data_IF_243206778476
#
_entry.id   IF_243206778476
#
_cell.length_a   1.000
_cell.length_b   1.000
_cell.length_c   1.000
_cell.angle_alpha   90.00
_cell.angle_beta   90.00
_cell.angle_gamma   90.00
#
_symmetry.space_group_name_H-M   'P 1'
#
loop_
_entity.id
_entity.type
_entity.pdbx_description
1 polymer ?
#
# COMPACT_ATOMS: atom_id res chain seq x y z
N UNK A 1 19.06 -4.92 13.93
CA UNK A 1 17.79 -4.14 13.27
C UNK A 1 17.34 -5.24 11.97
N UNK A 2 17.75 -5.12 11.12
CA UNK A 2 16.83 -6.29 10.05
C UNK A 2 16.21 -7.41 10.06
N UNK A 3 16.96 -8.26 11.28
CA UNK A 3 15.55 -9.58 11.73
C UNK A 3 15.03 -9.55 12.34
N UNK A 4 14.60 -8.25 13.51
CA UNK A 4 13.37 -7.69 14.08
C UNK A 4 12.11 -7.22 13.47
N UNK A 5 12.45 -6.93 12.11
CA UNK A 5 10.77 -6.78 11.28
C UNK A 5 10.46 -7.70 10.68
N UNK A 6 11.20 -8.64 10.72
CA UNK A 6 10.36 -9.98 9.85
C UNK A 6 10.07 -10.70 10.65
N UNK A 7 8.89 -11.60 10.52
CA UNK A 7 8.37 -13.06 11.27
C UNK A 7 7.77 -14.13 10.16
N UNK A 8 7.61 -15.08 10.68
CA UNK A 8 6.76 -16.16 9.85
C UNK A 8 5.15 -16.20 10.68
N UNK A 9 4.05 -16.59 9.86
CA UNK A 9 3.11 -16.73 10.40
C UNK A 9 3.00 -18.01 10.68
N UNK A 10 3.38 -18.09 12.10
CA UNK A 10 3.01 -19.46 12.63
C UNK A 10 2.03 -19.73 13.50
N UNK A 11 1.61 -20.60 13.74
CA UNK A 11 0.28 -21.18 14.99
C UNK A 11 0.95 -20.37 15.92
N UNK A 12 0.10 -19.07 16.70
CA UNK A 12 0.22 -17.92 17.44
C UNK A 12 1.12 -16.62 17.59
N UNK A 13 1.13 -16.87 15.88
CA UNK A 13 1.46 -14.95 15.69
C UNK A 13 1.02 -14.09 16.20
N UNK A 14 1.56 -13.30 16.32
CA UNK A 14 1.70 -12.15 16.98
C UNK A 14 2.28 -10.93 16.35
N UNK A 15 1.64 -9.85 16.30
CA UNK A 15 1.96 -8.47 15.59
C UNK A 15 3.14 -7.84 16.76
N UNK A 16 3.88 -7.35 16.46
CA UNK A 16 5.26 -6.91 17.37
C UNK A 16 4.67 -5.55 17.18
N UNK A 17 3.72 -4.70 18.17
CA UNK A 17 3.44 -3.27 17.71
C UNK A 17 4.29 -2.19 18.29
N UNK A 18 5.58 -2.70 19.25
CA UNK A 18 6.91 -2.09 19.35
C UNK A 18 7.57 -2.30 18.41
N UNK A 19 8.03 -3.06 17.82
CA UNK A 19 8.94 -3.03 16.46
C UNK A 19 8.34 -2.22 15.26
N UNK A 20 7.19 -2.50 14.81
CA UNK A 20 6.17 -1.31 14.02
C UNK A 20 6.22 -0.04 14.41
N UNK A 21 6.32 0.23 15.50
CA UNK A 21 6.00 1.81 16.02
C UNK A 21 7.61 2.40 16.00
N UNK A 22 8.32 1.35 16.25
CA UNK A 22 10.10 1.72 15.84
C UNK A 22 10.14 1.60 14.90
N UNK A 23 10.02 1.22 13.72
CA UNK A 23 10.50 0.95 12.05
C UNK A 23 9.50 1.74 11.38
N UNK A 24 7.90 1.24 11.65
CA UNK A 24 6.84 1.97 10.36
C UNK A 24 6.66 1.04 9.87
N UNK A 25 7.49 -0.03 9.98
CA UNK A 25 7.58 -1.26 9.02
C UNK A 25 7.38 -2.48 9.46
N UNK A 26 6.58 -3.65 9.46
CA UNK A 26 6.86 -5.08 9.41
C UNK A 26 6.19 -5.96 8.52
N UNK A 27 6.87 -7.03 8.26
CA UNK A 27 7.51 -8.30 7.47
C UNK A 27 6.78 -9.43 8.11
N UNK A 28 5.10 -9.69 7.42
CA UNK A 28 5.08 -11.15 7.77
C UNK A 28 5.53 -12.16 6.63
N UNK A 29 6.03 -13.26 6.60
CA UNK A 29 6.55 -14.34 5.82
C UNK A 29 5.15 -15.27 5.89
N UNK A 30 4.89 -15.91 4.78
CA UNK A 30 3.95 -16.54 4.30
C UNK A 30 2.59 -16.55 5.29
N UNK A 31 2.42 -15.24 4.76
CA UNK A 31 0.70 -14.66 5.61
C UNK A 31 -0.46 -15.24 4.88
N UNK A 32 -0.35 -15.52 3.84
CA UNK A 32 -1.23 -15.65 2.71
C UNK A 32 -0.99 -17.22 2.62
N UNK A 33 -2.15 -18.44 2.88
CA UNK A 33 -1.98 -19.81 2.23
C UNK A 33 -1.21 -19.82 0.94
N UNK A 34 -0.28 -20.70 0.19
CA UNK A 34 -0.11 -21.35 -0.67
C UNK A 34 -1.24 -21.46 -1.72
N UNK A 35 -2.18 -22.09 -1.30
CA UNK A 35 -3.07 -22.44 -1.83
C UNK A 35 -4.03 -20.99 -2.78
N UNK A 36 -4.35 -20.34 -1.71
CA UNK A 36 -5.17 -19.12 -1.94
C UNK A 36 -3.99 -18.32 -3.07
N UNK A 37 -2.97 -18.46 -2.63
CA UNK A 37 -1.78 -17.34 -3.93
C UNK A 37 -2.17 -17.92 -5.11
N UNK A 38 -1.91 -19.40 -4.97
CA UNK A 38 -1.80 -19.79 -6.15
C UNK A 38 -3.74 -19.73 -7.44
N UNK A 39 -4.84 -19.66 -6.50
CA UNK A 39 -5.63 -19.34 -7.20
C UNK A 39 -5.70 -17.65 -7.65
N UNK A 40 -4.77 -16.93 -6.41
CA UNK A 40 -4.90 -15.48 -6.85
C UNK A 40 -4.36 -14.73 -8.33
N UNK A 41 -3.04 -15.91 -8.47
CA UNK A 41 -2.25 -15.93 -9.32
C UNK A 41 -2.93 -16.21 -10.72
N UNK A 42 -3.79 -17.32 -10.64
CA UNK A 42 -4.52 -18.06 -11.87
C UNK A 42 -5.61 -16.95 -12.74
N UNK A 43 -6.20 -16.44 -11.36
CA UNK A 43 -7.43 -15.20 -11.76
C UNK A 43 -6.93 -13.88 -12.29
N UNK A 44 -5.71 -13.60 -11.74
CA UNK A 44 -4.70 -12.21 -12.39
C UNK A 44 -4.16 -12.40 -13.34
N UNK A 45 -3.43 -13.76 -14.17
CA UNK A 45 -2.78 -13.98 -15.30
C UNK A 45 -4.07 -13.95 -16.21
N UNK A 46 -5.55 -14.63 -15.83
CA UNK A 46 -6.34 -14.68 -17.03
C UNK A 46 -7.11 -13.49 -17.49
N UNK A 47 -7.33 -12.67 -16.26
CA UNK A 47 -7.94 -11.21 -16.17
C UNK A 47 -6.70 -10.43 -17.10
N UNK A 48 -5.62 -10.41 -17.06
CA UNK A 48 -4.60 -9.53 -17.32
C UNK A 48 -4.39 -9.88 -18.88
N UNK A 49 -4.32 -11.15 -19.48
CA UNK A 49 -4.19 -12.34 -20.46
C UNK A 49 -5.69 -11.51 -21.41
N UNK A 50 -6.67 -11.20 -20.99
CA UNK A 50 -7.66 -10.39 -21.47
C UNK A 50 -7.80 -8.94 -21.79
N UNK A 51 -7.37 -8.75 -21.03
CA UNK A 51 -7.41 -7.02 -21.18
C UNK A 51 -6.35 -6.71 -21.96
N UNK A 52 -5.18 -7.53 -22.07
CA UNK A 52 -3.95 -7.14 -23.30
C UNK A 52 -4.52 -7.87 -24.63
N UNK A 53 -5.40 -8.35 -24.84
CA UNK A 53 -6.40 -9.03 -25.78
C UNK A 53 -7.17 -8.06 -26.36
N UNK A 54 -8.15 -7.05 -25.42
CA UNK A 54 -9.61 -6.71 -25.80
C UNK A 54 -9.24 -4.98 -25.79
N UNK A 55 -7.94 -4.48 -25.28
CA UNK A 55 -7.57 -3.28 -25.32
C UNK A 55 -6.91 -2.45 -26.18
N UNK A 56 -7.48 -1.44 -26.94
CA UNK A 56 -6.67 0.06 -27.71
C UNK A 56 -5.99 0.41 -26.86
N UNK A 57 -6.70 0.37 -25.57
CA UNK A 57 -5.98 1.65 -24.73
C UNK A 57 -4.82 1.77 -24.33
N UNK A 58 -4.38 2.28 -24.84
CA UNK A 58 -2.30 2.46 -24.66
C UNK A 58 -2.49 2.86 -22.78
N UNK A 59 -2.47 1.58 -22.74
CA UNK A 59 -2.21 1.41 -21.00
C UNK A 59 -0.90 1.95 -21.10
N UNK A 60 -0.44 3.11 -20.90
CA UNK A 60 1.46 3.21 -20.50
C UNK A 60 1.28 2.43 -19.48
N UNK A 61 2.26 1.30 -19.80
CA UNK A 61 2.83 0.40 -19.27
C UNK A 61 4.09 0.72 -18.59
N UNK A 62 4.67 1.94 -18.88
CA UNK A 62 5.61 2.75 -17.95
C UNK A 62 5.44 3.37 -16.81
N UNK A 63 4.38 3.31 -16.41
CA UNK A 63 3.92 3.65 -15.15
C UNK A 63 3.38 3.01 -14.11
N UNK A 64 3.66 3.05 -12.99
CA UNK A 64 3.24 1.89 -12.16
C UNK A 64 1.22 1.71 -12.39
N UNK A 65 1.05 0.72 -13.02
CA UNK A 65 -0.34 0.52 -12.95
C UNK A 65 -1.72 0.59 -12.00
N UNK A 66 -2.43 1.05 -11.77
CA UNK A 66 -3.77 1.07 -10.73
C UNK A 66 -4.32 0.37 -11.27
N UNK A 67 -4.69 -0.81 -10.44
CA UNK A 67 -6.30 -1.80 -10.86
C UNK A 67 -7.05 -1.44 -9.43
N UNK A 68 -8.28 -0.79 -9.59
CA UNK A 68 -9.22 -0.98 -8.41
C UNK A 68 -10.64 -0.89 -9.04
N UNK A 69 -10.84 -0.57 -10.29
CA UNK A 69 -12.33 -0.91 -11.06
C UNK A 69 -12.39 -2.18 -11.94
N UNK A 70 -13.92 -2.92 -12.41
CA UNK A 70 -13.92 -3.77 -12.72
C UNK A 70 -12.81 -5.12 -12.45
N UNK A 71 -12.03 -5.53 -11.80
CA UNK A 71 -11.01 -6.30 -11.24
C UNK A 71 -12.34 -7.81 -10.97
N UNK A 72 -12.11 -8.81 -11.39
CA UNK A 72 -12.39 -10.09 -11.25
C UNK A 72 -12.98 -10.24 -9.39
N UNK A 73 -14.43 -10.77 -9.52
CA UNK A 73 -14.30 -10.85 -7.98
C UNK A 73 -13.20 -11.70 -7.05
N UNK A 74 -12.89 -12.46 -7.21
CA UNK A 74 -11.83 -13.26 -6.42
C UNK A 74 -10.70 -12.03 -6.07
N UNK A 75 -9.94 -11.35 -6.71
CA UNK A 75 -9.20 -10.68 -6.64
C UNK A 75 -10.02 -9.33 -6.11
N UNK A 76 -11.07 -8.59 -6.23
CA UNK A 76 -11.78 -7.54 -5.63
C UNK A 76 -11.90 -8.01 -4.15
N UNK A 77 -12.66 -8.60 -3.59
CA UNK A 77 -13.15 -9.15 -2.59
C UNK A 77 -11.56 -9.93 -1.80
N UNK A 78 -10.11 -9.85 -1.97
CA UNK A 78 -9.49 -10.41 -1.52
C UNK A 78 -8.72 -9.99 -0.23
N UNK A 79 -9.29 -8.49 -0.29
CA UNK A 79 -9.39 -7.85 1.46
C UNK A 79 -10.22 -8.25 2.21
N UNK A 80 -10.97 -9.21 2.40
CA UNK A 80 -11.73 -10.32 2.80
C UNK A 80 -11.36 -10.92 3.43
N UNK A 81 -10.30 -11.68 3.15
CA UNK A 81 -9.79 -12.69 3.22
C UNK A 81 -9.39 -13.26 5.27
N UNK A 82 -9.66 -14.64 5.36
CA UNK A 82 -9.43 -14.77 6.65
C UNK A 82 -8.10 -14.15 7.55
N UNK A 83 -7.35 -14.36 6.29
CA UNK A 83 -5.66 -13.36 7.01
C UNK A 83 -5.50 -13.03 6.79
N UNK A 84 -6.37 -12.06 5.85
CA UNK A 84 -5.95 -10.08 6.11
C UNK A 84 -7.14 -9.22 6.90
N UNK A 85 -8.00 -10.22 7.32
CA UNK A 85 -8.73 -10.25 8.47
C UNK A 85 -8.14 -10.12 9.67
N UNK A 86 -7.53 -11.13 10.05
CA UNK A 86 -6.67 -11.65 11.17
C UNK A 86 -5.49 -10.65 11.27
N UNK A 87 -4.71 -10.33 10.55
CA UNK A 87 -3.82 -9.17 10.41
C UNK A 87 -4.05 -7.71 10.71
N UNK A 88 -5.03 -7.72 10.34
CA UNK A 88 -5.79 -6.17 10.58
C UNK A 88 -6.13 -6.19 11.75
N UNK A 89 -7.19 -6.92 12.43
CA UNK A 89 -7.27 -6.66 13.83
C UNK A 89 -6.23 -7.04 14.82
N UNK A 90 -4.71 -7.58 14.32
CA UNK A 90 -3.40 -7.51 15.48
C UNK A 90 -3.18 -5.93 15.22
N UNK A 91 -3.07 -5.34 14.07
CA UNK A 91 -2.88 -3.89 13.99
C UNK A 91 -3.40 -2.82 14.86
N UNK A 92 -4.94 -3.14 14.80
CA UNK A 92 -6.01 -1.91 15.14
C UNK A 92 -7.20 -2.67 16.25
N UNK A 93 -7.11 -3.96 16.59
CA UNK A 93 -8.11 -4.52 17.02
C UNK A 93 -9.12 -4.76 16.09
N UNK A 94 -10.45 -4.76 17.33
CA UNK A 94 -11.43 -5.04 16.45
C UNK A 94 -12.06 -3.40 16.00
N UNK A 95 -11.38 -2.43 15.92
CA UNK A 95 -12.23 -1.04 15.50
C UNK A 95 -11.31 -0.90 14.14
N UNK A 96 -11.09 -1.81 13.04
CA UNK A 96 -11.05 -1.53 11.62
C UNK A 96 -11.73 -1.25 10.50
N UNK A 97 -11.18 -0.57 9.61
CA UNK A 97 -11.72 -0.84 8.50
C UNK A 97 -11.39 -0.60 7.48
N UNK A 98 -11.88 -0.89 6.10
CA UNK A 98 -10.86 -0.78 4.86
C UNK A 98 -11.36 0.30 4.45
N UNK A 99 -10.10 0.85 4.34
CA UNK A 99 -10.14 2.60 3.51
C UNK A 99 -10.18 2.47 1.96
N UNK A 100 -9.32 1.37 1.20
CA UNK A 100 -9.16 1.54 -0.02
C UNK A 100 -8.83 -0.02 -0.36
N UNK A 101 -8.90 -0.62 -1.39
CA UNK A 101 -7.77 -1.55 -2.27
C UNK A 101 -7.70 -1.17 -3.37
N UNK A 102 -6.46 -1.94 -4.07
CA UNK A 102 -6.23 -2.16 -5.58
C UNK A 102 -5.01 -2.78 -5.72
N UNK A 103 -4.35 -3.08 -6.93
CA UNK A 103 -3.83 -3.65 -7.32
C UNK A 103 -2.71 -2.95 -8.17
N UNK A 104 -1.18 -2.86 -7.83
CA UNK A 104 -0.34 -2.44 -8.12
C UNK A 104 0.63 -2.91 -9.13
N UNK A 105 0.74 -2.86 -10.49
CA UNK A 105 1.67 -3.20 -11.25
C UNK A 105 2.77 -2.67 -11.87
N UNK A 106 3.66 -3.34 -11.92
CA UNK A 106 5.21 -2.07 -12.41
C UNK A 106 5.18 -3.42 -13.66
N UNK A 107 5.47 -3.46 -14.70
CA UNK A 107 5.80 -4.09 -16.02
C UNK A 107 7.16 -4.32 -16.16
N UNK A 108 7.07 -5.74 -16.78
CA UNK A 108 9.12 -5.88 -17.04
C UNK A 108 9.39 -4.89 -17.63
N UNK A 109 10.68 -4.63 -17.49
CA UNK A 109 11.73 -3.82 -18.28
C UNK A 109 11.03 -2.39 -17.82
N UNK A 110 10.29 -1.92 -17.13
CA UNK A 110 9.94 -0.57 -16.91
C UNK A 110 10.84 0.34 -15.80
N UNK A 111 11.66 1.36 -16.68
CA UNK A 111 12.83 2.10 -16.40
C UNK A 111 11.97 3.29 -15.17
N UNK A 112 11.01 3.31 -15.36
CA UNK A 112 10.17 4.32 -14.15
C UNK A 112 10.17 3.82 -12.51
N UNK A 113 10.77 4.23 -12.09
CA UNK A 113 10.54 4.98 -10.03
C UNK A 113 9.72 5.58 -9.67
N UNK A 114 8.74 4.95 -8.74
CA UNK A 114 8.11 5.67 -7.73
C UNK A 114 9.11 6.72 -6.93
N UNK A 115 8.90 7.66 -7.06
CA UNK A 115 9.85 9.24 -6.44
C UNK A 115 9.71 8.63 -4.86
N UNK A 116 10.50 9.31 -3.93
CA UNK A 116 10.49 9.09 -2.12
C UNK A 116 9.32 10.06 -1.86
N UNK A 117 8.52 9.49 -0.97
CA UNK A 117 7.29 9.87 -0.79
C UNK A 117 6.41 9.39 0.38
N UNK A 118 5.40 10.00 1.17
CA UNK A 118 4.64 9.32 2.27
C UNK A 118 3.42 9.29 1.65
N UNK A 119 2.38 8.04 1.74
CA UNK A 119 0.94 7.97 1.26
C UNK A 119 0.41 9.18 2.40
N UNK A 120 0.48 9.45 3.33
CA UNK A 120 -0.18 10.28 4.26
C UNK A 120 -0.58 11.51 3.73
N UNK A 121 -0.06 12.17 2.84
CA UNK A 121 -0.80 13.54 2.02
C UNK A 121 -1.95 12.92 1.45
N UNK A 122 -1.70 11.87 0.92
CA UNK A 122 -2.81 10.90 -0.41
C UNK A 122 -4.01 10.55 0.27
N UNK A 123 -4.11 10.27 1.73
CA UNK A 123 -5.00 10.21 2.92
C UNK A 123 -5.67 10.84 2.88
N UNK A 124 -6.98 10.41 3.25
CA UNK A 124 -8.11 11.61 3.75
C UNK A 124 -8.75 10.95 5.31
N UNK A 125 -9.16 12.09 6.09
CA UNK A 125 -9.44 11.20 7.51
C UNK A 125 -8.39 12.34 8.89
N UNK A 126 -8.55 11.57 9.89
CA UNK A 126 -7.97 12.65 11.38
C UNK A 126 -6.65 11.55 11.55
N UNK A 127 -6.48 9.92 11.52
CA UNK A 127 -5.44 9.19 11.76
C UNK A 127 -4.85 8.56 10.56
N UNK A 128 -3.58 8.19 10.96
CA UNK A 128 -2.48 7.32 9.84
C UNK A 128 -3.34 6.45 9.72
N UNK A 129 -3.12 6.05 8.54
CA UNK A 129 -3.42 4.02 7.69
C UNK A 129 -2.28 3.60 7.93
N UNK A 130 -2.63 2.54 7.32
CA UNK A 130 -1.41 1.26 6.96
C UNK A 130 -1.79 0.79 5.99
N UNK A 131 -0.54 0.34 5.46
CA UNK A 131 -0.54 -0.63 3.84
C UNK A 131 -0.27 -1.63 4.31
N UNK A 132 -0.87 -2.58 3.57
CA UNK A 132 -0.35 -3.79 3.67
C UNK A 132 -0.46 -4.22 2.18
N UNK A 133 0.79 -4.43 1.46
CA UNK A 133 1.32 -4.75 0.52
C UNK A 133 1.45 -6.72 0.54
N UNK A 134 0.70 -6.99 -0.50
CA UNK A 134 1.25 -8.51 -0.60
C UNK A 134 1.39 -8.60 -2.01
N UNK A 135 2.67 -9.19 -2.46
CA UNK A 135 3.35 -9.34 -3.32
C UNK A 135 2.47 -10.96 -4.05
N UNK A 136 1.78 -10.56 -5.03
CA UNK A 136 1.30 -11.84 -5.93
C UNK A 136 2.18 -12.96 -6.66
N UNK A 137 3.32 -12.04 -6.54
CA UNK A 137 4.91 -13.08 -7.53
C UNK A 137 5.63 -12.57 -6.70
N UNK A 138 6.57 -13.28 -6.41
CA UNK A 138 8.08 -13.32 -6.05
C UNK A 138 8.58 -11.66 -6.32
N UNK A 139 8.80 -10.44 -5.34
CA UNK A 139 9.10 -9.09 -5.48
C UNK A 139 10.43 -8.59 -4.74
N UNK A 140 11.75 -8.21 -5.24
CA UNK A 140 12.52 -7.85 -4.63
C UNK A 140 13.24 -6.78 -5.51
N UNK A 141 14.62 -6.48 -5.33
CA UNK A 141 15.26 -4.67 -5.67
C UNK A 141 15.02 -4.85 -7.53
N UNK A 142 15.35 -6.46 -8.04
CA UNK A 142 15.41 -6.28 -8.95
C UNK A 142 14.54 -6.32 -10.21
N UNK A 143 12.94 -6.16 -9.41
CA UNK A 143 11.72 -6.02 -10.03
C UNK A 143 10.96 -4.74 -9.53
N UNK A 144 11.91 -4.00 -8.99
CA UNK A 144 11.29 -2.96 -8.43
C UNK A 144 10.39 -2.53 -7.00
N UNK A 145 11.10 -3.73 -6.20
CA UNK A 145 10.63 -3.62 -4.78
C UNK A 145 11.11 -2.49 -4.37
N UNK A 146 10.06 -2.25 -3.14
CA UNK A 146 9.77 -1.09 -2.49
C UNK A 146 11.24 -0.82 -1.21
N UNK A 147 11.46 -0.30 -1.35
CA UNK A 147 12.79 0.69 -0.64
C UNK A 147 12.09 1.57 0.74
N UNK A 148 11.95 1.22 2.26
CA UNK A 148 11.67 2.02 3.34
C UNK A 148 13.01 2.62 4.20
N UNK A 149 12.51 3.94 4.70
CA UNK A 149 13.56 4.37 5.28
C UNK A 149 12.93 4.25 6.97
N UNK A 150 13.36 3.18 7.76
CA UNK A 150 13.21 2.65 8.81
C UNK A 150 12.87 4.02 9.77
N UNK A 151 12.17 3.93 10.71
CA UNK A 151 12.10 4.97 11.42
C UNK A 151 11.35 6.33 11.35
N UNK A 152 11.53 6.71 9.81
CA UNK A 152 11.00 8.06 9.32
C UNK A 152 9.87 8.24 9.90
N UNK A 153 8.76 7.14 10.11
CA UNK A 153 7.66 8.07 10.41
C UNK A 153 7.48 8.59 11.38
N UNK A 154 7.90 8.50 12.46
CA UNK A 154 8.40 9.24 13.64
C UNK A 154 8.23 11.05 13.83
N UNK A 155 8.69 11.40 12.68
CA UNK A 155 8.91 12.65 12.56
C UNK A 155 7.05 13.40 11.88
N UNK A 156 6.51 12.73 11.73
CA UNK A 156 4.97 12.91 11.19
C UNK A 156 5.13 13.04 9.46
N UNK A 157 4.35 14.19 9.21
CA UNK A 157 4.31 14.55 7.59
C UNK A 157 5.51 15.63 7.61
N UNK A 158 6.44 15.40 6.29
CA UNK A 158 7.33 16.26 6.26
C UNK A 158 7.74 16.80 4.82
N UNK A 159 6.97 16.26 4.25
CA UNK A 159 6.79 17.18 2.43
C UNK A 159 5.83 15.58 1.62
N UNK A 160 6.18 16.44 0.32
CA UNK A 160 5.04 16.07 -0.85
C UNK A 160 6.32 15.19 -1.65
N UNK A 161 5.46 14.42 -2.54
CA UNK A 161 6.24 13.21 -3.73
C UNK A 161 7.79 13.88 -4.04
N UNK A 162 8.89 13.63 -4.29
CA UNK A 162 10.18 14.68 -4.99
C UNK A 162 10.07 16.13 -4.54
N UNK A 163 9.62 16.54 -2.97
CA UNK A 163 9.49 17.76 -2.47
C UNK A 163 11.12 17.78 -1.72
N UNK A 164 11.43 16.57 -1.00
CA UNK A 164 13.01 16.31 -0.13
C UNK A 164 13.99 15.27 -1.01
N UNK A 165 14.89 15.78 -1.31
CA UNK A 165 15.97 15.07 -1.63
C UNK A 165 16.42 14.44 -0.72
N UNK A 166 16.46 12.59 -1.73
CA UNK A 166 16.84 11.63 -0.58
C UNK A 166 18.50 12.01 0.06
N UNK A 167 18.98 12.48 -0.20
CA UNK A 167 20.43 12.55 0.60
C UNK A 167 19.89 12.91 1.94
N UNK A 168 18.67 13.66 2.22
CA UNK A 168 18.44 14.36 3.59
C UNK A 168 17.94 12.59 4.40
N UNK A 169 17.79 11.26 3.70
CA UNK A 169 17.25 10.56 4.44
C UNK A 169 18.72 9.62 4.76
N UNK A 170 19.82 10.37 4.47
CA UNK A 170 21.25 9.12 5.07
C UNK A 170 21.13 9.34 6.46
N UNK A 171 20.43 9.64 7.58
CA UNK A 171 20.41 9.39 8.66
C UNK A 171 19.75 7.94 9.09
N UNK A 172 18.64 7.88 8.05
CA UNK A 172 18.29 6.50 8.58
C UNK A 172 18.31 5.29 7.96
N UNK A 173 18.86 4.16 8.54
CA UNK A 173 18.42 2.66 8.21
C UNK A 173 17.38 2.41 6.66
N UNK A 174 17.81 1.69 5.68
CA UNK A 174 16.58 1.53 4.30
C UNK A 174 16.73 0.02 4.10
N UNK A 175 15.44 -0.49 4.08
CA UNK A 175 15.81 -1.86 3.74
C UNK A 175 14.79 -1.83 2.35
N UNK A 176 15.36 -2.78 1.51
CA UNK A 176 14.44 -2.92 0.02
C UNK A 176 14.04 -5.02 0.28
N UNK A 177 13.05 -5.24 1.00
CA UNK A 177 13.45 -6.36 1.16
C UNK A 177 12.70 -7.79 0.06
N UNK A 178 13.69 -9.05 -0.28
CA UNK A 178 13.41 -9.50 -0.80
C UNK A 178 11.74 -10.37 -0.35
N UNK A 179 10.46 -10.39 -1.21
CA UNK A 179 9.54 -10.71 -0.69
C UNK A 179 8.95 -12.00 -1.49
N UNK A 180 8.38 -13.34 -0.67
CA UNK A 180 7.59 -13.86 -1.46
C UNK A 180 6.60 -13.71 -1.89
N UNK A 181 5.74 -14.08 -3.33
CA UNK A 181 4.47 -14.47 -2.92
C UNK A 181 3.62 -14.80 -1.70
N UNK A 182 2.75 -13.88 -1.32
CA UNK A 182 1.88 -14.16 -0.16
C UNK A 182 2.73 -13.80 1.38
N UNK A 183 3.78 -13.26 1.21
CA UNK A 183 4.15 -12.40 1.87
C UNK A 183 3.17 -11.46 2.32
N UNK A 184 3.39 -10.34 3.91
CA UNK A 184 2.64 -9.25 3.45
C UNK A 184 3.99 -8.22 4.29
N UNK A 185 4.01 -7.48 3.85
CA UNK A 185 4.42 -5.81 4.91
C UNK A 185 3.43 -4.96 5.03
N UNK A 186 3.47 -4.90 6.29
CA UNK A 186 2.28 -3.87 7.26
C UNK A 186 3.49 -2.54 7.15
N UNK A 187 2.81 -1.46 6.37
CA UNK A 187 3.53 -0.12 6.23
C UNK A 187 2.50 1.01 6.91
N UNK A 188 2.95 2.19 8.00
CA UNK A 188 2.71 3.31 8.39
C UNK A 188 2.32 4.20 7.10
N UNK A 189 1.40 4.99 6.76
CA UNK A 189 1.21 5.56 6.05
C UNK A 189 2.06 6.99 5.96
N UNK A 190 2.95 7.12 7.10
CA UNK A 190 3.89 8.42 7.29
C UNK A 190 5.56 7.59 6.86
N UNK A 191 5.63 6.50 6.69
CA UNK A 191 6.97 5.82 6.71
C UNK A 191 7.34 6.65 5.07
N UNK A 192 8.37 6.94 5.14
CA UNK A 192 9.17 7.14 3.57
C UNK A 192 9.13 6.21 2.98
N UNK A 193 9.17 6.27 1.78
CA UNK A 193 9.34 4.91 0.85
C UNK A 193 9.60 5.42 -0.39
N UNK A 194 9.82 4.60 -1.72
CA UNK A 194 10.00 4.36 -2.68
C UNK A 194 10.03 3.14 -3.33
N UNK A 195 10.10 3.27 -4.63
CA UNK A 195 10.25 1.77 -5.46
C UNK A 195 11.36 1.93 -6.75
N UNK A 196 11.89 1.34 -6.32
CA UNK A 196 12.92 1.08 -7.99
C UNK A 196 12.06 0.98 -9.50
N UNK A 197 13.09 1.28 -10.55
CA UNK A 197 12.86 0.40 -11.75
C UNK A 197 12.70 -1.19 -11.59
N UNK A 198 12.08 -1.42 -12.65
CA UNK A 198 11.74 -3.54 -12.85
C UNK A 198 12.66 -3.74 -14.11
N UNK A 199 14.08 -3.94 -13.99
CA UNK A 199 15.27 -4.43 -14.65
C UNK A 199 14.98 -5.77 -15.33
N UNK A 200 13.45 -6.49 -14.72
CA UNK A 200 13.49 -8.22 -14.52
C UNK A 200 12.67 -8.49 -16.01
N UNK A 201 12.74 -9.59 -16.46
CA UNK A 201 11.68 -9.84 -17.56
C UNK A 201 10.22 -10.48 -16.65
N UNK A 202 10.05 -9.63 -15.59
CA UNK A 202 9.10 -10.10 -14.93
C UNK A 202 8.20 -9.15 -14.25
N UNK A 203 7.06 -9.02 -14.12
CA UNK A 203 6.07 -7.87 -13.65
C UNK A 203 6.02 -8.27 -12.37
N UNK A 204 6.18 -7.06 -11.39
CA UNK A 204 5.79 -6.61 -10.32
C UNK A 204 4.12 -6.33 -9.72
N UNK A 205 3.83 -7.55 -9.56
CA UNK A 205 2.05 -7.00 -9.02
C UNK A 205 1.85 -7.38 -7.48
N UNK A 206 1.31 -6.56 -6.70
CA UNK A 206 1.07 -5.81 -5.55
C UNK A 206 -0.11 -6.22 -5.23
N UNK A 207 -0.84 -6.56 -4.34
CA UNK A 207 -2.27 -5.71 -3.41
C UNK A 207 -1.67 -5.01 -2.60
N UNK A 208 -2.56 -3.43 -2.56
CA UNK A 208 -2.45 -2.75 -1.66
C UNK A 208 -3.58 -2.29 -0.90
N UNK A 209 -3.80 -2.77 0.25
CA UNK A 209 -4.91 -2.85 1.33
C UNK A 209 -4.78 -1.95 2.16
N UNK A 210 -5.63 -0.75 2.25
CA UNK A 210 -5.22 0.22 2.92
C UNK A 210 -6.26 0.55 4.15
N UNK A 211 -5.65 0.18 5.27
CA UNK A 211 -6.63 -0.07 6.56
C UNK A 211 -6.59 1.55 7.40
N UNK A 212 -7.61 1.42 8.43
CA UNK A 212 -7.67 2.67 9.30
C UNK A 212 -8.72 2.20 10.23
N UNK A 213 -8.45 3.00 11.33
CA UNK A 213 -9.24 3.20 12.33
C UNK A 213 -11.13 2.89 11.94
N UNK A 214 -11.58 2.15 12.39
CA UNK A 214 -13.53 2.29 12.00
C UNK A 214 -13.80 3.55 12.35
N UNK A 215 -13.40 4.25 13.51
CA UNK A 215 -13.75 5.56 13.33
C UNK A 215 -13.30 6.38 13.04
N UNK A 216 -12.52 6.66 11.85
CA UNK A 216 -11.87 7.71 11.12
C UNK A 216 -12.95 7.56 9.79
N UNK A 217 -13.28 8.55 9.58
CA UNK A 217 -14.80 8.82 8.42
C UNK A 217 -13.23 8.87 7.01
N UNK A 218 -14.32 8.50 5.93
CA UNK A 218 -13.61 8.15 4.42
C UNK A 218 -14.00 10.33 4.31
N UNK A 219 -13.58 10.25 2.96
CA UNK A 219 -13.75 11.77 2.17
C UNK A 219 -15.17 12.44 2.11
N UNK A 220 -15.98 10.87 1.52
CA UNK A 220 -17.20 10.95 0.91
C UNK A 220 -18.19 10.94 2.45
N UNK A 221 -18.07 10.50 3.45
CA UNK A 221 -18.50 10.73 4.70
C UNK A 221 -18.16 11.47 5.60
N UNK A 222 -17.06 12.32 5.19
CA UNK A 222 -17.50 13.59 6.14
C UNK A 222 -17.71 14.83 5.15
N UNK A 223 -18.20 14.85 3.86
CA UNK A 223 -19.01 15.76 2.73
C UNK A 223 -20.50 15.23 3.35
N UNK A 224 -20.68 14.04 3.70
CA UNK A 224 -22.36 13.64 3.39
C UNK A 224 -23.08 13.59 4.70
N UNK A 225 -21.72 13.63 6.46
CA UNK A 225 -22.32 13.52 7.35
C UNK A 225 -22.99 11.76 7.27
N UNK A 226 -23.01 11.19 6.90
CA UNK A 226 -23.52 9.47 7.27
C UNK A 226 -22.12 8.92 7.56
N UNK A 227 -21.53 9.18 9.04
CA UNK A 227 -20.68 8.32 9.61
C UNK A 227 -20.92 7.05 9.99
N UNK A 228 -20.11 6.25 9.51
CA UNK A 228 -20.68 4.55 10.14
C UNK A 228 -19.48 3.91 10.56
N UNK A 229 -19.25 3.31 11.57
CA UNK A 229 -18.46 3.34 12.93
C UNK A 229 -18.32 1.65 13.03
N UNK A 230 -18.87 0.85 12.28
CA UNK A 230 -19.06 -0.56 12.56
C UNK A 230 -17.71 -0.71 11.51
N UNK A 231 -17.32 -2.03 12.72
CA UNK A 231 -16.42 -3.24 12.11
C UNK A 231 -16.06 -3.95 10.30
N UNK A 232 -15.25 -3.40 9.47
CA UNK A 232 -15.10 -3.87 8.47
C UNK A 232 -15.99 -3.19 7.60
N UNK A 233 -16.43 -1.87 7.85
CA UNK A 233 -17.20 -1.02 6.85
C UNK A 233 -16.33 -1.12 5.38
N UNK A 234 -16.82 -1.01 4.80
CA UNK A 234 -16.31 -0.74 3.22
C UNK A 234 -16.32 0.72 2.83
N UNK A 235 -14.75 1.54 3.36
CA UNK A 235 -15.00 2.41 2.91
C UNK A 235 -14.52 2.98 1.69
N UNK A 236 -14.64 2.48 0.66
CA UNK A 236 -13.96 2.36 -0.47
C UNK A 236 -14.17 3.90 -1.16
N UNK A 237 -12.79 5.06 -1.67
CA UNK A 237 -13.46 5.53 -2.25
C UNK A 237 -14.25 5.50 -3.50
N UNK A 238 -15.75 5.82 -3.04
CA UNK A 238 -17.05 5.39 -4.37
C UNK A 238 -16.57 6.93 -4.96
N UNK A 239 -16.27 8.02 -5.15
CA UNK A 239 -16.06 9.05 -5.58
C UNK A 239 -14.78 9.66 -5.56
N UNK A 240 -13.95 9.08 -6.93
CA UNK A 240 -12.73 9.28 -6.75
C UNK A 240 -12.36 10.96 -6.95
N UNK A 241 -13.12 11.63 -7.64
CA UNK A 241 -13.34 12.78 -8.10
C UNK A 241 -13.21 14.04 -6.55
N UNK A 242 -14.40 13.36 -5.55
CA UNK A 242 -14.33 14.24 -4.63
C UNK A 242 -12.76 13.91 -3.75
N UNK A 243 -12.47 12.74 -3.71
CA UNK A 243 -11.05 12.49 -2.63
C UNK A 243 -10.10 13.43 -3.47
N UNK A 244 -10.19 13.45 -5.01
CA UNK A 244 -8.89 14.38 -5.64
C UNK A 244 -8.79 15.69 -5.69
N UNK A 245 -10.40 16.13 -4.97
CA UNK A 245 -10.31 17.93 -5.12
C UNK A 245 -10.08 18.25 -3.76
N UNK A 246 -9.73 17.08 -2.52
CA UNK A 246 -9.50 17.23 -1.49
C UNK A 246 -7.97 17.04 -1.24
N UNK A 247 -7.07 16.44 -2.31
CA UNK A 247 -6.28 15.81 -2.34
C UNK A 247 -5.16 17.35 -2.81
N UNK A 248 -5.77 17.62 -4.00
CA UNK A 248 -5.42 18.67 -4.86
C UNK A 248 -5.10 19.94 -3.80
N UNK A 249 -6.40 20.35 -3.38
CA UNK A 249 -6.68 21.49 -2.61
C UNK A 249 -5.50 21.36 -1.07
N UNK A 250 -5.40 20.22 -0.59
CA UNK A 250 -4.11 20.22 0.41
C UNK A 250 -2.90 20.57 -0.41
N UNK A 251 -2.58 19.84 -1.25
CA UNK A 251 -1.05 19.78 -2.11
C UNK A 251 -0.99 21.25 -2.79
N UNK A 252 -2.08 21.80 -3.08
CA UNK A 252 -1.99 23.29 -3.81
C UNK A 252 -1.26 24.40 -1.97
N UNK A 253 -2.36 24.19 -1.02
CA UNK A 253 -2.50 24.35 0.06
C UNK A 253 -0.86 24.57 0.48
N UNK A 254 -0.33 23.35 0.69
CA UNK A 254 1.13 23.28 1.38
C UNK A 254 2.14 23.96 0.57
N UNK A 255 1.95 23.43 -1.24
CA UNK A 255 2.89 24.15 -1.99
C UNK A 255 2.96 25.90 -1.81
N UNK A 256 1.84 26.74 -1.29
CA UNK A 256 1.63 28.07 -1.00
C UNK A 256 2.58 28.54 0.23
N UNK A 257 2.56 27.26 1.24
CA UNK A 257 3.33 27.69 2.19
C UNK A 257 4.24 27.33 2.12
N UNK A 258 4.65 26.55 1.54
CA UNK A 258 6.40 25.99 1.49
C UNK A 258 7.16 27.25 0.64
N UNK A 259 6.44 28.29 -0.34
CA UNK A 259 6.81 28.93 -1.23
C UNK A 259 6.56 30.45 -0.73
N UNK A 260 6.64 30.92 0.39
CA UNK A 260 6.15 31.82 1.43
C UNK A 260 7.39 32.02 2.72
N UNK A 261 8.74 30.84 2.31
CA UNK A 261 9.59 30.91 3.09
C UNK A 261 11.04 31.13 2.34
#
# INVERSE_FOLDING_TARGET
MKKKIVTNKIEGFQFDKNIYSETGVFIIRNAIPKEEILLLQSIWNNYFFNLNQNDSRNIDLNNPVNFNENLPEGLNNFWKSVSIQSISKDIFGDNVALYNHRIVMKDKKSDQSIFLHQDYPYHIGFHEKCSLFVPLFNCGLENGGMTYYLGSHQYGYLGDAGEIDESKFEQWSKITPDLNAGDIVVMNSLLWHKSGPNFSEKDRVLFDIIIQPSNDPSGIELITGEWKTDFWVDRKRSDFKVDSLFINSRTKKLKILSSNK
#
